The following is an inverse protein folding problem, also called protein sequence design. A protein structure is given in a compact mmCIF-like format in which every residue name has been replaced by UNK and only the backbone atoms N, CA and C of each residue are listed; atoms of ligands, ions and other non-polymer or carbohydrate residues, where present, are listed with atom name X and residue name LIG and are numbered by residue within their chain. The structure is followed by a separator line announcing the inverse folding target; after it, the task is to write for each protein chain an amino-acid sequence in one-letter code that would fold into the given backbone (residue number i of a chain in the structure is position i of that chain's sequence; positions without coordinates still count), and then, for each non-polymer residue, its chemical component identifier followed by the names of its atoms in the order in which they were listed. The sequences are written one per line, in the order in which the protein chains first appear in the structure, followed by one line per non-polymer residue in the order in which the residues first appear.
data_IF_526566239289
#
_entry.id   IF_526566239289
#
_cell.length_a   1.000
_cell.length_b   1.000
_cell.length_c   1.000
_cell.angle_alpha   90.00
_cell.angle_beta   90.00
_cell.angle_gamma   90.00
#
_symmetry.space_group_name_H-M   'P 1'
#
loop_
_entity.id
_entity.type
_entity.pdbx_description
1 polymer ?
#
# COMPACT_ATOMS: atom_id res chain seq x y z
N UNK A 1 11.40 18.41 6.75
CA UNK A 1 10.24 18.26 7.82
C UNK A 1 9.91 16.90 8.87
N UNK A 2 9.50 17.19 9.84
CA UNK A 2 9.74 16.38 11.02
C UNK A 2 8.08 15.78 11.58
N UNK A 3 8.46 14.88 11.90
CA UNK A 3 7.05 14.07 12.56
C UNK A 3 7.10 14.07 13.95
N UNK A 4 6.98 15.20 14.54
CA UNK A 4 7.15 15.21 15.68
C UNK A 4 6.49 14.94 16.57
N UNK A 5 5.09 14.38 16.43
CA UNK A 5 4.48 13.86 17.25
C UNK A 5 4.04 12.39 17.03
N UNK A 6 4.73 11.83 16.62
CA UNK A 6 4.53 10.19 15.69
C UNK A 6 6.37 9.95 16.61
N UNK A 7 6.39 8.50 17.08
CA UNK A 7 7.53 7.97 17.86
C UNK A 7 7.00 6.53 17.18
N UNK A 8 6.16 6.02 16.84
CA UNK A 8 6.28 4.29 15.94
C UNK A 8 5.45 4.18 15.17
N UNK A 9 5.92 3.70 14.32
CA UNK A 9 4.94 3.35 13.15
C UNK A 9 5.34 1.66 12.62
N UNK A 10 3.85 0.94 12.01
CA UNK A 10 4.22 -0.22 11.34
C UNK A 10 3.82 -0.07 10.10
N UNK A 11 4.67 -0.72 8.72
CA UNK A 11 4.89 -0.68 7.36
C UNK A 11 4.44 -2.55 7.07
N UNK A 12 3.67 -2.68 6.22
CA UNK A 12 2.98 -3.45 5.75
C UNK A 12 4.16 -3.64 4.45
N UNK A 13 4.13 -5.11 3.75
CA UNK A 13 4.61 -5.26 2.56
C UNK A 13 6.59 -4.51 2.55
N UNK A 14 6.27 -4.77 3.59
CA UNK A 14 8.21 -3.88 3.81
C UNK A 14 9.30 -4.46 3.19
N UNK A 15 9.15 -5.73 2.67
CA UNK A 15 10.22 -6.29 2.35
C UNK A 15 10.89 -5.98 1.01
N UNK A 16 10.02 -5.12 0.12
CA UNK A 16 10.52 -4.62 -1.23
C UNK A 16 9.90 -3.00 -1.81
N UNK A 17 10.41 -2.93 -2.76
CA UNK A 17 9.28 -1.34 -3.67
C UNK A 17 8.67 -0.46 -2.11
N UNK A 18 8.01 -0.08 -2.40
CA UNK A 18 7.43 1.04 -1.65
C UNK A 18 7.21 0.75 -0.07
N UNK A 19 7.30 -0.26 0.33
CA UNK A 19 7.17 -0.24 1.91
C UNK A 19 8.54 -0.58 2.24
N UNK A 20 9.48 -0.98 1.72
CA UNK A 20 10.79 -1.17 2.37
C UNK A 20 11.36 0.36 1.50
N UNK A 21 11.37 1.01 1.20
CA UNK A 21 12.05 2.83 0.95
C UNK A 21 11.06 3.61 2.05
N UNK A 22 9.59 3.05 2.53
CA UNK A 22 8.81 3.83 3.45
C UNK A 22 9.59 3.26 4.67
N UNK A 23 10.05 2.41 4.81
CA UNK A 23 10.68 1.64 6.33
C UNK A 23 12.24 2.59 6.81
N UNK A 24 12.93 2.76 5.18
CA UNK A 24 13.90 2.98 5.62
C UNK A 24 13.76 4.88 6.19
N UNK A 25 12.62 5.21 5.13
CA UNK A 25 12.32 6.97 5.40
C UNK A 25 12.14 7.31 6.57
N UNK A 26 11.24 6.39 7.24
CA UNK A 26 10.69 6.53 8.53
C UNK A 26 11.49 6.29 10.30
N UNK A 27 12.11 5.38 9.35
CA UNK A 27 14.03 5.25 10.70
C UNK A 27 14.64 6.52 10.43
N UNK A 28 14.90 7.01 9.28
CA UNK A 28 15.84 8.02 9.05
C UNK A 28 14.88 9.47 10.09
N UNK A 29 13.67 9.40 9.97
CA UNK A 29 12.43 10.29 10.74
C UNK A 29 12.80 10.09 11.99
N UNK A 30 13.45 8.73 12.58
CA UNK A 30 13.83 8.59 14.12
C UNK A 30 12.82 7.78 14.97
N UNK A 31 11.66 7.01 13.64
CA UNK A 31 10.54 6.90 14.55
C UNK A 31 10.81 4.91 14.93
N UNK A 32 10.43 4.55 15.77
CA UNK A 32 10.64 2.85 15.72
C UNK A 32 10.18 2.40 14.69
N UNK A 33 10.02 1.57 14.02
CA UNK A 33 9.46 1.32 12.96
C UNK A 33 9.41 -0.80 13.00
N UNK A 34 7.73 -1.42 12.85
CA UNK A 34 7.72 -2.54 12.62
C UNK A 34 7.37 -3.07 11.11
N UNK A 35 8.49 -3.26 10.62
CA UNK A 35 8.48 -3.68 9.40
C UNK A 35 7.92 -5.47 9.25
N UNK A 36 6.49 -5.69 8.71
CA UNK A 36 5.68 -6.48 8.61
C UNK A 36 5.98 -7.21 7.13
N UNK A 37 6.32 -8.27 6.70
CA UNK A 37 6.02 -8.78 5.26
C UNK A 37 6.38 -10.47 5.68
N UNK A 38 6.38 -11.22 4.84
CA UNK A 38 6.50 -12.49 4.40
C UNK A 38 7.84 -13.31 4.43
N UNK A 39 8.81 -12.75 4.07
CA UNK A 39 10.12 -12.98 3.57
C UNK A 39 10.88 -12.28 4.25
N UNK A 40 11.33 -13.45 5.45
CA UNK A 40 12.42 -13.30 6.60
C UNK A 40 13.21 -12.73 6.07
N UNK A 41 14.21 -13.42 5.11
CA UNK A 41 15.41 -12.91 4.82
C UNK A 41 15.25 -11.01 4.25
N UNK A 42 14.65 -11.10 3.54
CA UNK A 42 14.69 -9.63 3.15
C UNK A 42 14.17 -8.76 4.14
N UNK A 43 13.06 -9.05 5.26
CA UNK A 43 13.09 -8.57 6.25
C UNK A 43 14.34 -8.06 7.21
N UNK A 44 15.16 -9.35 7.35
CA UNK A 44 16.25 -9.92 8.00
C UNK A 44 17.44 -8.29 7.76
N UNK A 45 17.51 -8.35 6.49
CA UNK A 45 18.12 -7.79 5.99
C UNK A 45 18.05 -5.96 5.57
N UNK A 46 17.15 -5.94 5.75
CA UNK A 46 16.59 -4.45 6.07
C UNK A 46 16.63 -3.87 7.41
N UNK A 47 15.88 -4.69 8.55
CA UNK A 47 16.52 -4.79 10.26
C UNK A 47 17.80 -4.50 9.95
N UNK A 48 19.12 -5.18 9.59
CA UNK A 48 20.52 -5.02 9.96
C UNK A 48 20.56 -3.67 9.60
N UNK A 49 20.26 -3.29 8.26
CA UNK A 49 20.98 -1.57 7.67
C UNK A 49 20.17 -0.78 7.88
N UNK A 50 18.94 -0.67 8.65
CA UNK A 50 17.75 0.38 9.28
C UNK A 50 17.69 0.28 10.75
N UNK A 51 17.95 -0.95 11.35
CA UNK A 51 17.61 -0.82 12.71
C UNK A 51 15.82 -0.93 13.06
N UNK A 52 15.12 -1.12 11.68
CA UNK A 52 13.68 -1.66 12.05
C UNK A 52 13.36 -2.87 12.64
N UNK A 53 12.04 -3.06 13.04
CA UNK A 53 11.68 -4.47 14.03
C UNK A 53 11.14 -5.07 13.26
N UNK A 54 11.39 -6.36 12.56
CA UNK A 54 10.97 -7.44 11.50
C UNK A 54 10.18 -8.02 12.25
N UNK A 55 8.85 -8.07 11.40
CA UNK A 55 7.79 -9.40 11.62
C UNK A 55 7.62 -10.33 10.40
N UNK A 56 8.15 -11.24 10.13
CA UNK A 56 7.83 -12.59 9.48
C UNK A 56 6.33 -12.83 9.58
N UNK A 57 5.04 -12.28 9.21
CA UNK A 57 3.56 -12.82 8.96
C UNK A 57 3.30 -12.88 7.83
N UNK A 58 2.48 -13.37 7.53
CA UNK A 58 1.48 -13.77 6.74
C UNK A 58 -0.02 -12.69 6.85
N UNK A 59 -0.02 -11.48 6.30
CA UNK A 59 -1.22 -10.76 6.93
C UNK A 59 -2.95 -11.48 6.93
N UNK A 60 -2.84 -12.54 5.99
CA UNK A 60 -3.79 -13.87 5.70
C UNK A 60 -4.02 -14.34 6.85
N UNK A 61 -3.29 -14.79 7.22
CA UNK A 61 -3.46 -15.55 8.98
C UNK A 61 -3.38 -14.19 10.28
N UNK A 62 -4.92 -14.00 10.55
CA UNK A 62 -5.31 -12.57 11.07
C UNK A 62 -4.87 -13.11 12.51
N UNK A 63 -5.17 -14.65 13.39
CA UNK A 63 -4.51 -14.92 14.42
C UNK A 63 -3.19 -14.88 14.74
N UNK A 64 -2.47 -14.92 13.78
CA UNK A 64 -1.17 -14.45 14.12
C UNK A 64 -0.53 -12.97 13.77
N UNK A 65 -1.22 -12.32 13.12
CA UNK A 65 -1.24 -11.09 13.29
C UNK A 65 -1.55 -10.27 14.91
N UNK A 66 -2.41 -10.74 15.50
CA UNK A 66 -3.49 -10.61 16.55
C UNK A 66 -2.65 -10.64 17.45
N UNK A 67 -1.56 -12.23 17.50
CA UNK A 67 -0.92 -13.12 18.48
C UNK A 67 0.85 -12.01 18.56
N UNK A 68 0.90 -11.63 17.19
CA UNK A 68 2.65 -11.27 16.99
C UNK A 68 2.30 -9.78 17.69
N UNK A 69 1.12 -8.61 17.25
CA UNK A 69 1.27 -7.55 16.79
C UNK A 69 0.34 -6.89 17.74
N UNK A 70 -0.22 -7.28 18.21
CA UNK A 70 -2.04 -7.45 18.77
C UNK A 70 -1.33 -6.43 20.15
N UNK A 71 0.02 -6.22 21.02
CA UNK A 71 0.28 -5.58 22.11
C UNK A 71 1.35 -4.09 21.61
N UNK A 72 1.51 -3.99 20.42
CA UNK A 72 2.50 -2.63 20.21
C UNK A 72 0.92 -1.79 19.87
N UNK A 73 1.99 -0.61 20.36
CA UNK A 73 1.41 0.74 20.25
C UNK A 73 1.69 1.29 19.02
N UNK A 74 1.54 1.65 18.37
CA UNK A 74 1.63 2.29 17.01
C UNK A 74 0.69 3.60 16.74
N UNK A 75 1.59 5.02 16.29
CA UNK A 75 0.72 5.92 15.92
C UNK A 75 0.72 6.57 14.64
N UNK A 76 1.39 5.38 13.66
CA UNK A 76 1.60 5.39 12.19
C UNK A 76 1.33 3.51 11.54
N UNK A 77 -0.03 3.97 10.87
CA UNK A 77 -0.18 2.48 10.57
C UNK A 77 0.23 3.14 8.82
N UNK A 78 1.01 1.83 8.21
CA UNK A 78 0.54 2.17 6.68
C UNK A 78 0.26 0.92 6.18
N UNK A 79 -0.31 0.61 5.61
CA UNK A 79 -1.20 -0.53 4.73
C UNK A 79 -0.65 -0.34 3.41
N UNK A 80 0.54 -0.49 3.05
CA UNK A 80 1.14 -0.97 2.08
C UNK A 80 1.21 -1.97 1.34
N UNK A 81 0.97 -3.46 1.73
CA UNK A 81 0.71 -4.53 1.46
C UNK A 81 -0.42 -4.87 0.35
N UNK A 82 0.23 -5.61 -1.09
CA UNK A 82 -1.06 -5.72 -1.93
C UNK A 82 -0.17 -6.80 -3.20
N UNK A 83 -1.22 -7.37 -3.66
CA UNK A 83 -0.77 -8.05 -4.45
C UNK A 83 -1.89 -7.43 -5.75
N UNK A 84 -1.49 -8.15 -6.81
CA UNK A 84 -2.44 -7.79 -8.21
C UNK A 84 -2.27 -8.51 -8.74
N UNK A 85 -3.09 -9.11 -9.86
CA UNK A 85 -3.06 -10.14 -11.10
C UNK A 85 -3.66 -9.57 -12.38
N UNK A 86 -3.18 -10.03 -13.45
CA UNK A 86 -3.68 -9.81 -14.87
C UNK A 86 -5.09 -10.53 -14.49
N UNK A 87 -5.22 -10.24 -16.10
CA UNK A 87 -6.68 -10.77 -16.41
C UNK A 87 -8.07 -9.72 -16.14
N UNK A 88 -8.96 -10.54 -16.91
CA UNK A 88 -10.54 -10.31 -16.51
C UNK A 88 -11.32 -10.85 -15.78
N UNK A 89 -12.75 -11.21 -15.03
CA UNK A 89 -13.15 -11.97 -14.60
C UNK A 89 -13.68 -13.09 -14.91
N UNK A 90 -13.59 -12.98 -16.31
CA UNK A 90 -14.11 -14.33 -17.34
C UNK A 90 -13.10 -15.11 -17.08
N UNK A 91 -11.73 -15.31 -16.93
CA UNK A 91 -10.62 -15.93 -16.62
C UNK A 91 -10.31 -15.59 -15.60
N UNK A 92 -10.08 -15.45 -14.87
CA UNK A 92 -9.58 -15.00 -13.24
C UNK A 92 -9.56 -16.30 -12.72
N UNK A 93 -8.16 -16.44 -12.22
CA UNK A 93 -8.18 -17.81 -11.19
C UNK A 93 -8.56 -17.69 -9.95
N UNK A 94 -9.56 -18.69 -9.23
CA UNK A 94 -10.03 -18.20 -7.99
C UNK A 94 -9.33 -17.42 -7.06
N UNK A 95 -8.18 -18.77 -7.04
CA UNK A 95 -6.85 -18.86 -5.77
C UNK A 95 -6.50 -17.02 -5.67
N UNK A 96 -6.09 -16.24 -6.89
CA UNK A 96 -5.79 -14.95 -7.22
C UNK A 96 -6.88 -13.61 -6.91
N UNK A 97 -8.04 -14.75 -7.33
CA UNK A 97 -8.86 -13.42 -6.53
C UNK A 97 -9.51 -13.32 -5.17
N UNK A 98 -9.36 -14.51 -4.57
CA UNK A 98 -8.91 -14.87 -3.06
C UNK A 98 -8.39 -13.94 -2.36
N UNK A 99 -6.73 -14.17 -3.07
CA UNK A 99 -5.60 -13.78 -2.37
C UNK A 99 -5.70 -12.14 -2.93
N UNK A 100 -6.16 -11.37 -3.65
CA UNK A 100 -6.71 -10.04 -3.43
C UNK A 100 -7.70 -9.57 -2.92
N UNK A 101 -8.58 -10.27 -2.43
CA UNK A 101 -9.70 -9.69 -1.58
C UNK A 101 -9.08 -9.89 -0.09
N UNK A 102 -7.98 -11.27 0.01
CA UNK A 102 -7.77 -11.48 1.62
C UNK A 102 -6.61 -10.36 2.13
N UNK A 103 -5.49 -10.18 0.97
CA UNK A 103 -4.75 -8.92 1.07
C UNK A 103 -5.06 -7.62 1.50
N UNK A 104 -5.55 -7.08 0.18
CA UNK A 104 -5.25 -5.71 -0.10
C UNK A 104 -6.98 -5.03 0.56
N UNK A 105 -7.97 -6.00 1.32
CA UNK A 105 -9.05 -6.10 2.25
C UNK A 105 -9.37 -6.13 3.40
N UNK A 106 -9.17 -7.41 3.28
CA UNK A 106 -9.40 -8.54 4.96
C UNK A 106 -8.35 -7.73 5.50
N UNK A 107 -7.06 -7.72 4.96
CA UNK A 107 -6.05 -7.46 6.29
C UNK A 107 -5.90 -5.96 6.41
N UNK A 108 -5.99 -5.20 5.24
CA UNK A 108 -6.62 -3.64 6.19
C UNK A 108 -7.32 -3.43 7.02
N UNK A 109 -9.10 -4.33 7.02
CA UNK A 109 -9.83 -4.11 7.86
C UNK A 109 -9.19 -4.85 9.34
N UNK A 110 -8.47 -5.90 9.23
CA UNK A 110 -8.08 -5.69 10.83
C UNK A 110 -6.74 -5.59 11.18
N UNK A 111 -6.11 -4.55 10.42
CA UNK A 111 -4.68 -3.83 10.87
C UNK A 111 -5.55 -3.06 11.51
N UNK A 112 -6.51 -1.99 10.72
CA UNK A 112 -7.02 -0.57 11.19
C UNK A 112 -7.75 -1.16 12.90
N UNK A 113 -8.60 -2.54 12.49
CA UNK A 113 -9.24 -3.02 14.20
C UNK A 113 -8.24 -2.72 15.22
N UNK A 114 -7.35 -3.44 14.86
CA UNK A 114 -6.32 -3.64 16.33
C UNK A 114 -5.86 -2.74 16.21
N UNK A 115 -5.58 -1.54 15.85
CA UNK A 115 -4.47 -0.30 15.90
C UNK A 115 -5.61 0.89 16.50
N UNK A 116 -6.19 0.82 15.57
CA UNK A 116 -7.21 2.40 15.17
C UNK A 116 -8.03 2.58 17.42
N UNK A 117 -8.46 1.61 17.78
CA UNK A 117 -8.89 1.96 18.95
C UNK A 117 -7.68 2.88 20.06
N UNK A 118 -6.35 1.74 19.84
CA UNK A 118 -5.31 2.80 20.93
C UNK A 118 -5.16 4.12 20.33
N UNK A 119 -5.01 4.36 19.06
CA UNK A 119 -4.97 5.73 18.50
C UNK A 119 -5.77 6.51 18.79
N UNK A 120 -7.63 6.14 18.68
CA UNK A 120 -8.25 7.12 19.19
C UNK A 120 -7.82 7.34 20.54
N UNK A 121 -7.93 6.40 21.31
CA UNK A 121 -7.73 6.76 23.10
C UNK A 121 -6.55 7.39 23.50
N UNK A 122 -5.75 7.43 22.93
CA UNK A 122 -4.43 8.71 22.67
C UNK A 122 -4.57 9.56 22.29
N UNK A 123 -5.77 9.73 21.37
CA UNK A 123 -6.09 11.24 20.30
C UNK A 123 -4.96 11.87 19.86
N UNK A 124 -4.24 10.21 19.09
CA UNK A 124 -3.06 10.36 18.27
C UNK A 124 -2.71 9.25 17.63
N UNK A 125 -2.62 9.90 16.03
CA UNK A 125 -2.75 8.23 15.33
C UNK A 125 -2.84 9.04 13.35
N UNK A 126 -1.98 8.37 12.75
CA UNK A 126 -2.06 8.33 11.42
C UNK A 126 -2.23 7.16 10.78
N UNK A 127 -3.40 6.75 9.71
CA UNK A 127 -3.38 5.47 8.98
C UNK A 127 -3.32 6.17 7.45
N UNK A 128 -2.27 5.68 6.79
CA UNK A 128 -1.70 5.71 5.18
C UNK A 128 -2.11 4.43 4.40
N UNK A 129 -3.11 4.53 3.76
CA UNK A 129 -4.02 3.14 3.00
C UNK A 129 -3.33 3.18 1.52
N UNK A 130 -2.28 2.70 1.07
CA UNK A 130 -1.84 2.60 -0.13
C UNK A 130 -2.87 2.04 -1.26
N UNK A 131 -3.30 2.58 -2.24
CA UNK A 131 -4.38 2.18 -2.64
C UNK A 131 -3.92 2.11 -4.16
N UNK A 132 -4.53 2.76 -5.16
CA UNK A 132 -4.38 2.92 -6.43
C UNK A 132 -5.46 3.69 -7.27
N UNK A 133 -4.37 4.30 -8.48
CA UNK A 133 -5.68 5.12 -9.40
C UNK A 133 -6.75 3.73 -9.92
N UNK A 134 -6.23 2.98 -9.75
CA UNK A 134 -6.91 1.40 -10.24
C UNK A 134 -8.96 1.46 -9.04
N UNK A 135 -8.64 2.37 -7.92
CA UNK A 135 -9.87 2.49 -7.31
C UNK A 135 -10.36 3.88 -7.52
N UNK A 136 -10.07 4.51 -8.36
CA UNK A 136 -10.58 5.73 -8.57
C UNK A 136 -11.76 5.42 -10.42
N UNK A 137 -10.67 5.37 -10.78
CA UNK A 137 -10.83 4.60 -12.63
C UNK A 137 -10.77 3.40 -13.02
N UNK A 138 -11.19 3.21 -14.11
CA UNK A 138 -11.92 1.66 -14.87
C UNK A 138 -10.71 1.37 -15.81
N UNK A 139 -9.61 0.73 -15.76
CA UNK A 139 -8.94 0.27 -17.21
C UNK A 139 -9.39 -0.93 -17.70
N UNK A 140 -9.00 -1.57 -18.69
CA UNK A 140 -9.34 -3.28 -19.40
C UNK A 140 -8.30 -4.38 -18.32
N UNK A 141 -9.19 -5.47 -18.05
CA UNK A 141 -8.43 -5.57 -17.28
C UNK A 141 -8.56 -5.97 -15.69
N UNK A 142 -7.99 -6.45 -14.72
CA UNK A 142 -8.25 -6.60 -13.40
C UNK A 142 -8.87 -6.54 -12.73
N UNK A 143 -10.11 -6.56 -12.79
CA UNK A 143 -11.61 -6.56 -12.21
C UNK A 143 -11.13 -6.72 -11.31
N UNK A 144 -10.78 -7.77 -10.19
CA UNK A 144 -10.75 -8.21 -8.97
C UNK A 144 -10.08 -7.01 -7.83
N UNK A 145 -8.83 -6.38 -9.01
CA UNK A 145 -7.96 -5.39 -8.10
C UNK A 145 -8.63 -4.45 -8.37
N UNK A 146 -9.62 -3.79 -9.26
CA UNK A 146 -10.10 -2.63 -9.11
C UNK A 146 -11.29 -2.89 -7.84
N UNK A 147 -12.04 -4.04 -7.91
CA UNK A 147 -12.91 -4.15 -6.65
C UNK A 147 -11.97 -3.96 -5.46
N UNK A 148 -11.09 -4.27 -5.58
CA UNK A 148 -10.20 -4.54 -3.79
C UNK A 148 -9.81 -2.91 -3.42
N UNK A 149 -8.76 -2.13 -4.57
CA UNK A 149 -8.85 -0.71 -4.55
C UNK A 149 -9.64 -0.11 -4.05
N UNK A 150 -11.24 -0.30 -5.22
CA UNK A 150 -12.29 0.55 -4.75
C UNK A 150 -12.78 0.54 -3.10
N UNK A 151 -12.72 -0.76 -2.91
CA UNK A 151 -12.97 -1.06 -1.46
C UNK A 151 -11.81 -0.25 -0.35
N UNK A 152 -10.66 -0.36 -0.80
CA UNK A 152 -9.77 0.81 0.28
C UNK A 152 -9.75 2.27 0.18
N UNK A 153 -10.04 2.48 -0.83
CA UNK A 153 -10.86 3.86 -1.02
C UNK A 153 -11.95 3.77 -0.65
N UNK A 154 -12.65 3.38 -0.16
CA UNK A 154 -13.86 3.53 0.43
C UNK A 154 -13.70 3.18 2.29
N UNK A 155 -13.09 2.55 2.44
CA UNK A 155 -12.45 2.38 3.56
C UNK A 155 -11.80 3.12 4.31
N UNK A 156 -10.87 4.23 3.45
CA UNK A 156 -10.10 5.58 3.95
C UNK A 156 -11.28 6.47 4.46
N UNK A 157 -12.25 6.72 3.60
CA UNK A 157 -13.33 7.51 3.45
C UNK A 157 -13.91 7.43 5.10
N UNK A 158 -14.40 6.06 5.48
CA UNK A 158 -15.17 5.69 6.35
C UNK A 158 -14.67 5.47 7.40
N UNK A 159 -12.90 5.73 7.54
CA UNK A 159 -12.08 5.52 8.92
C UNK A 159 -12.39 6.91 9.45
N UNK A 160 -12.88 7.98 8.47
CA UNK A 160 -12.45 9.15 9.04
C UNK A 160 -13.87 9.64 9.99
N UNK A 161 -15.36 9.36 9.61
CA UNK A 161 -16.24 9.47 10.17
C UNK A 161 -16.45 8.95 11.38
N UNK A 162 -15.63 7.11 11.48
CA UNK A 162 -15.57 6.18 12.66
C UNK A 162 -14.52 7.15 13.54
N UNK A 163 -13.54 7.79 13.45
CA UNK A 163 -12.54 8.76 14.24
C UNK A 163 -13.01 9.84 14.57
N UNK A 164 -14.26 10.39 14.02
CA UNK A 164 -14.70 12.03 14.33
C UNK A 164 -14.82 12.58 15.43
N UNK A 165 -14.10 13.72 15.72
CA UNK A 165 -13.76 14.21 16.96
C UNK A 165 -12.48 13.84 17.74
N UNK A 166 -11.66 13.02 17.07
CA UNK A 166 -10.26 12.92 17.58
C UNK A 166 -9.43 13.07 16.23
N UNK A 167 -8.22 13.41 16.83
CA UNK A 167 -6.99 13.85 15.93
C UNK A 167 -6.25 12.74 15.71
N UNK A 168 -6.90 12.25 14.43
CA UNK A 168 -6.73 10.90 13.98
C UNK A 168 -6.93 11.21 12.36
N UNK A 169 -5.63 11.03 11.75
CA UNK A 169 -5.63 11.26 10.34
C UNK A 169 -5.80 10.09 9.59
N UNK A 170 -6.35 10.22 8.20
CA UNK A 170 -6.35 8.84 7.15
C UNK A 170 -5.82 9.36 5.86
N UNK A 171 -4.81 9.12 5.45
CA UNK A 171 -4.61 9.28 4.54
C UNK A 171 -4.17 8.26 3.28
N UNK A 172 -4.99 8.32 2.33
CA UNK A 172 -5.51 7.86 1.03
C UNK A 172 -4.24 7.57 -0.03
N UNK A 173 -3.16 7.06 -0.53
CA UNK A 173 -2.60 7.20 -1.48
C UNK A 173 -3.03 6.67 -2.69
N UNK A 174 -2.73 7.18 -3.57
CA UNK A 174 -3.56 6.60 -5.51
C UNK A 174 -2.09 6.65 -6.55
N UNK A 175 -1.81 5.86 -6.29
CA UNK A 175 -0.60 5.48 -7.30
C UNK A 175 -0.54 5.20 -8.39
N UNK A 176 -0.24 6.08 -9.23
CA UNK A 176 -0.58 5.37 -10.86
C UNK A 176 0.41 4.21 -11.19
N UNK A 177 1.36 4.47 -12.71
CA UNK A 177 2.22 3.32 -13.27
C UNK A 177 3.41 3.85 -11.66
N UNK A 178 3.93 3.35 -11.57
CA UNK A 178 5.41 2.80 -10.06
C UNK A 178 5.99 1.81 -10.41
N UNK A 179 7.23 2.27 -10.71
CA UNK A 179 8.57 1.51 -10.53
C UNK A 179 8.81 0.11 -9.86
N UNK A 180 8.21 -1.26 -10.09
CA UNK A 180 8.30 -2.16 -8.79
C UNK A 180 8.41 -3.39 -9.02
N UNK A 181 8.50 -4.36 -8.64
CA UNK A 181 8.77 -5.79 -8.78
C UNK A 181 7.10 -6.37 -9.13
N UNK A 182 6.00 -5.41 -8.64
CA UNK A 182 4.59 -6.16 -8.99
C UNK A 182 4.10 -6.86 -10.32
N UNK A 183 4.45 -6.09 -11.68
CA UNK A 183 4.49 -7.04 -12.74
C UNK A 183 5.07 -7.98 -12.90
N UNK A 184 6.71 -7.98 -12.24
CA UNK A 184 7.66 -9.83 -12.41
C UNK A 184 7.11 -10.79 -11.64
N UNK A 185 6.29 -10.24 -10.75
CA UNK A 185 5.90 -11.09 -9.78
C UNK A 185 4.45 -11.60 -9.91
N UNK A 186 3.60 -10.98 -10.80
CA UNK A 186 2.29 -11.34 -11.33
C UNK A 186 2.94 -12.46 -12.35
N UNK A 187 3.86 -12.20 -13.17
CA UNK A 187 4.39 -13.35 -14.22
C UNK A 187 5.28 -14.25 -13.22
N UNK A 188 5.56 -14.83 -12.56
CA UNK A 188 5.97 -15.78 -11.80
C UNK A 188 7.28 -15.37 -10.85
N UNK A 189 7.56 -13.93 -10.69
CA UNK A 189 8.63 -14.03 -10.08
C UNK A 189 10.29 -14.84 -10.52
N UNK A 190 10.55 -14.86 -11.70
CA UNK A 190 11.11 -15.40 -11.49
C UNK A 190 12.43 -14.11 -12.36
N UNK A 191 13.62 -14.27 -12.35
CA UNK A 191 14.61 -13.48 -12.97
C UNK A 191 14.08 -12.59 -14.49
N UNK A 192 13.63 -13.76 -15.61
CA UNK A 192 13.51 -13.76 -16.37
C UNK A 192 11.65 -12.55 -16.64
N UNK A 193 11.31 -13.52 -15.69
CA UNK A 193 9.88 -12.96 -15.69
C UNK A 193 10.14 -11.37 -15.36
N UNK A 194 11.02 -11.30 -14.27
CA UNK A 194 11.47 -9.74 -13.72
C UNK A 194 11.70 -8.71 -14.81
N UNK A 195 12.67 -9.20 -15.49
CA UNK A 195 13.01 -8.55 -16.99
C UNK A 195 12.14 -8.52 -17.90
N UNK A 196 11.09 -9.56 -18.21
CA UNK A 196 9.87 -9.22 -19.31
C UNK A 196 9.11 -8.70 -19.00
N UNK A 197 8.54 -8.38 -17.45
CA UNK A 197 7.77 -7.12 -16.73
C UNK A 197 8.56 -5.73 -17.23
N UNK A 198 9.67 -5.56 -16.88
CA UNK A 198 10.76 -4.71 -17.01
C UNK A 198 10.29 -3.92 -18.51
N UNK A 199 10.67 -4.54 -19.17
CA UNK A 199 10.92 -4.30 -20.90
C UNK A 199 9.18 -4.04 -21.41
N UNK A 200 8.53 -4.81 -20.86
CA UNK A 200 6.68 -4.88 -21.10
C UNK A 200 6.11 -3.12 -20.42
N UNK A 201 6.50 -3.04 -19.67
CA UNK A 201 5.68 -2.21 -18.45
C UNK A 201 6.36 -0.98 -18.54
N UNK A 202 7.76 -1.16 -18.23
CA UNK A 202 8.29 0.44 -17.94
C UNK A 202 9.39 0.79 -19.04
N UNK A 203 9.88 -0.32 -19.63
CA UNK A 203 11.36 0.25 -20.64
C UNK A 203 9.95 1.64 -21.24
N UNK A 204 10.84 2.30 -22.13
CA UNK A 204 10.75 3.61 -22.86
C UNK A 204 9.32 4.30 -22.56
N UNK A 205 8.83 4.07 -20.90
CA UNK A 205 7.76 4.76 -20.47
C UNK A 205 8.51 5.86 -18.83
N UNK A 206 7.94 6.90 -19.03
CA UNK A 206 8.10 7.98 -17.97
C UNK A 206 7.38 6.83 -16.81
N UNK A 207 7.50 6.73 -15.85
CA UNK A 207 7.47 6.33 -14.69
C UNK A 207 7.24 6.59 -13.66
N UNK A 208 6.63 6.46 -12.42
CA UNK A 208 7.10 6.98 -11.13
C UNK A 208 7.89 6.29 -10.31
N UNK A 209 8.67 7.14 -9.61
CA UNK A 209 10.00 6.16 -8.76
C UNK A 209 8.84 5.59 -7.11
N UNK A 210 10.01 4.78 -6.63
CA UNK A 210 8.96 4.53 -5.50
C UNK A 210 9.60 5.37 -4.39
N UNK A 211 10.42 6.42 -4.75
CA UNK A 211 10.78 7.33 -4.21
C UNK A 211 9.53 8.95 -4.27
N UNK A 212 9.12 9.06 -5.21
CA UNK A 212 7.93 10.04 -5.68
C UNK A 212 6.54 9.34 -4.57
N UNK A 213 6.63 8.25 -3.99
CA UNK A 213 5.56 7.22 -3.46
C UNK A 213 5.68 8.02 -2.08
N UNK A 214 7.31 8.22 -1.60
CA UNK A 214 7.74 7.93 -0.28
C UNK A 214 7.67 9.56 0.05
N UNK A 215 7.85 10.42 -0.69
CA UNK A 215 7.76 11.62 -0.65
C UNK A 215 6.50 12.60 -0.49
N UNK A 216 5.32 11.37 -1.20
CA UNK A 216 3.91 11.47 -0.74
C UNK A 216 3.52 11.49 0.33
N UNK A 217 3.98 10.13 0.85
CA UNK A 217 3.66 9.77 2.69
C UNK A 217 4.46 10.90 3.30
N UNK A 218 5.59 11.43 3.22
CA UNK A 218 6.40 12.09 3.90
C UNK A 218 5.04 13.21 4.19
N UNK A 219 5.00 13.62 2.91
CA UNK A 219 4.28 15.45 2.75
C UNK A 219 2.87 14.99 3.72
N UNK A 220 2.14 13.96 3.83
CA UNK A 220 1.21 13.57 4.04
C UNK A 220 1.65 13.19 6.24
N UNK A 221 2.67 12.72 6.75
CA UNK A 221 3.11 12.49 7.73
C UNK A 221 3.22 13.80 8.07
N UNK A 222 4.20 14.83 7.80
CA UNK A 222 4.43 16.01 8.03
C UNK A 222 3.60 17.43 8.41
N UNK A 223 2.18 17.00 7.85
CA UNK A 223 1.20 17.69 8.01
C UNK A 223 1.08 18.51 9.26
N UNK A 224 0.56 19.50 9.49
CA UNK A 224 -0.13 20.02 10.76
C UNK A 224 -0.80 19.33 11.57
N UNK A 225 -1.20 18.45 12.63
CA UNK A 225 -1.84 17.90 13.19
C UNK A 225 -3.86 18.16 13.22
N UNK A 226 -3.83 19.83 13.16
CA UNK A 226 -5.45 19.68 12.82
C UNK A 226 -5.78 19.64 11.10
N UNK A 227 -4.37 19.30 9.98
CA UNK A 227 -4.58 18.83 8.28
C UNK A 227 -4.72 17.54 7.99
N UNK A 228 -5.87 17.02 7.60
CA UNK A 228 -5.70 15.53 7.10
C UNK A 228 -5.75 15.67 5.45
N UNK A 229 -4.81 15.15 4.61
CA UNK A 229 -4.57 14.83 3.59
C UNK A 229 -5.44 13.59 3.28
N UNK A 230 -6.59 13.66 2.66
CA UNK A 230 -7.76 12.66 2.29
C UNK A 230 -6.88 11.51 1.85
N UNK A 231 -7.10 12.31 0.25
CA UNK A 231 -6.42 11.28 -1.10
C UNK A 231 -5.85 11.95 -1.94
N UNK A 232 -4.54 11.20 -2.02
CA UNK A 232 -3.56 11.73 -2.93
C UNK A 232 -3.23 11.49 -4.02
N UNK A 233 -3.75 11.49 -5.01
CA UNK A 233 -3.64 10.54 -6.53
C UNK A 233 -2.52 11.22 -6.93
N UNK A 234 -1.51 10.35 -7.21
CA UNK A 234 -0.33 10.69 -8.02
C UNK A 234 -0.04 9.99 -9.28
N UNK A 235 0.44 10.60 -10.36
CA UNK A 235 0.60 9.85 -11.88
C UNK A 235 1.77 10.64 -12.31
N UNK A 236 2.53 9.39 -13.46
CA UNK A 236 3.58 10.35 -14.12
C UNK A 236 2.56 11.24 -14.99
N UNK A 237 3.64 12.18 -15.22
CA UNK A 237 3.03 13.54 -16.01
C UNK A 237 2.15 12.87 -17.68
N UNK A 238 2.91 11.71 -18.14
CA UNK A 238 2.47 10.93 -19.50
C UNK A 238 1.25 9.82 -19.31
N UNK A 239 0.86 10.23 -18.05
CA UNK A 239 -0.38 8.97 -17.99
C UNK A 239 -1.78 9.58 -17.37
N UNK A 240 -2.42 8.93 -18.13
CA UNK A 240 -4.00 10.26 -17.73
C UNK A 240 -4.93 8.66 -17.02
N UNK A 241 -5.56 8.78 -16.34
CA UNK A 241 -6.89 7.66 -15.92
C UNK A 241 -7.66 7.43 -16.87
N UNK A 242 -8.10 6.90 -17.16
CA UNK A 242 -9.42 6.57 -17.96
C UNK A 242 -8.67 6.85 -18.97
N UNK A 243 -9.75 6.16 -20.18
CA UNK A 243 -9.13 6.25 -21.78
C UNK A 243 -10.54 6.11 -22.44
N UNK A 244 -10.76 6.34 -23.44
CA UNK A 244 -11.45 6.09 -24.41
C UNK A 244 -10.83 4.93 -25.22
N UNK A 245 -11.12 3.41 -24.88
CA UNK A 245 -10.52 2.46 -25.64
C UNK A 245 -11.70 1.76 -26.40
N UNK A 246 -11.60 1.98 -27.73
CA UNK A 246 -12.31 1.65 -28.66
C UNK A 246 -11.64 0.11 -29.17
N UNK A 247 -12.79 -0.76 -29.40
CA UNK A 247 -12.43 -1.97 -30.13
C UNK A 247 -12.53 -1.79 -31.74
N UNK A 248 -11.80 -2.09 -32.64
CA UNK A 248 -11.87 -1.16 -34.16
C UNK A 248 -12.96 -2.69 -34.58
N UNK A 249 -14.00 -2.30 -35.09
CA UNK A 249 -14.55 -3.29 -35.55
C UNK A 249 -13.60 -3.52 -37.24
N UNK A 250 -12.87 -4.53 -38.13
CA UNK A 250 -12.50 -4.92 -39.17
C UNK A 250 -13.99 -5.12 -39.85
N UNK A 251 -15.12 -5.31 -39.82
CA UNK A 251 -16.09 -5.16 -40.80
C UNK A 251 -16.90 -4.25 -40.75
N UNK A 252 -16.69 -2.99 -40.19
CA UNK A 252 -17.57 -1.64 -40.61
C UNK A 252 -17.16 -0.86 -41.76
#
# INVERSE_FOLDING_TARGET
MTYSDYTTALVTGASTGMGEATVIRLREQGLEVHAVARDEKRLAALAERTGAIPHAIDLTDIDAVERELGGLQIDVLVNNAGVSGPGNILDAPRGMVDAMVDVNVRAVLHLCRLFLPGMVERDLGHVVNISSIAGLYNFFGHTAYHATKAAVHQISRQLRNDTLGKRIRVTEVCPGRVETEIFGRNMGGSPEAMKEAWETYYEGFESLTVADIVAAIDFALAAPRHVNMGLMEIMPTFQVPGGLTFDRREDV
#
